data_IF_391685200772
#
_entry.id   IF_391685200772
#
_cell.length_a   1.000
_cell.length_b   1.000
_cell.length_c   1.000
_cell.angle_alpha   90.00
_cell.angle_beta   90.00
_cell.angle_gamma   90.00
#
_symmetry.space_group_name_H-M   'P 1'
#
loop_
_entity.id
_entity.type
_entity.pdbx_description
1 polymer ?
#
# COMPACT_ATOMS: atom_id res chain seq x y z
N UNK A 1 -2.50 -29.43 40.15
CA UNK A 1 -1.69 -28.77 39.41
C UNK A 1 -0.55 -28.45 39.10
N UNK A 2 0.45 -29.25 38.27
CA UNK A 2 1.83 -28.81 37.82
C UNK A 2 1.77 -29.02 36.09
N UNK A 3 0.47 -29.38 35.37
CA UNK A 3 1.38 -30.11 34.00
C UNK A 3 0.82 -29.24 32.77
N UNK A 4 0.54 -27.57 33.30
CA UNK A 4 0.67 -27.12 32.54
C UNK A 4 2.30 -26.40 31.97
N UNK A 5 3.26 -26.28 32.43
CA UNK A 5 4.46 -25.44 32.48
C UNK A 5 5.36 -26.41 31.18
N UNK A 6 5.09 -27.30 30.60
CA UNK A 6 5.78 -28.46 29.96
C UNK A 6 5.63 -28.23 28.34
N UNK A 7 4.41 -27.45 28.10
CA UNK A 7 4.02 -27.04 26.51
C UNK A 7 4.81 -25.98 26.10
N UNK A 8 5.16 -24.60 26.79
CA UNK A 8 6.09 -23.69 26.22
C UNK A 8 6.99 -23.44 25.51
N UNK A 9 8.33 -24.24 25.88
CA UNK A 9 9.02 -24.69 25.52
C UNK A 9 9.73 -25.69 24.00
N UNK A 10 8.68 -26.07 23.53
CA UNK A 10 8.89 -26.96 22.01
C UNK A 10 8.64 -26.25 21.11
N UNK A 11 7.87 -25.45 21.00
CA UNK A 11 7.76 -24.73 19.48
C UNK A 11 8.80 -23.77 18.92
N UNK A 12 10.09 -23.69 18.92
CA UNK A 12 11.02 -23.27 18.54
C UNK A 12 12.06 -24.10 17.89
N UNK A 13 12.05 -24.49 16.78
CA UNK A 13 12.47 -25.81 15.45
C UNK A 13 11.87 -25.84 14.25
N UNK A 14 12.65 -25.10 13.44
CA UNK A 14 12.61 -25.61 11.67
C UNK A 14 11.30 -24.49 11.64
N UNK A 15 12.06 -24.20 9.88
CA UNK A 15 12.95 -24.00 9.02
C UNK A 15 13.09 -23.24 8.26
N UNK A 16 14.60 -22.59 8.02
CA UNK A 16 14.72 -21.87 7.03
C UNK A 16 14.85 -22.55 5.61
N UNK A 17 13.95 -22.55 4.51
CA UNK A 17 14.14 -22.93 3.13
C UNK A 17 12.92 -22.04 2.35
N UNK A 18 12.82 -22.06 1.36
CA UNK A 18 13.79 -21.59 0.32
C UNK A 18 13.39 -20.44 -0.89
N UNK A 19 14.69 -19.67 -1.28
CA UNK A 19 14.78 -18.54 -1.91
C UNK A 19 15.56 -19.56 -3.43
N UNK A 20 14.80 -20.07 -3.85
CA UNK A 20 15.45 -20.39 -5.45
C UNK A 20 14.34 -21.00 -6.73
N UNK A 21 13.63 -20.49 -6.98
CA UNK A 21 13.04 -20.72 -8.50
C UNK A 21 12.50 -19.31 -9.14
N UNK A 22 13.48 -18.77 -9.46
CA UNK A 22 13.57 -17.19 -10.77
C UNK A 22 14.44 -17.50 -11.92
N UNK A 23 14.34 -18.57 -12.85
CA UNK A 23 15.06 -19.22 -13.79
C UNK A 23 14.59 -19.92 -14.66
N UNK A 24 13.50 -19.14 -15.74
CA UNK A 24 12.69 -19.52 -17.20
C UNK A 24 12.89 -18.84 -17.88
N UNK A 25 14.25 -19.10 -18.48
CA UNK A 25 15.06 -18.15 -19.76
C UNK A 25 13.81 -18.60 -20.90
N UNK A 26 13.01 -17.46 -21.58
CA UNK A 26 12.09 -17.72 -22.82
C UNK A 26 12.95 -18.15 -24.15
N UNK A 27 12.16 -18.89 -24.57
CA UNK A 27 13.00 -19.68 -25.95
C UNK A 27 13.26 -18.65 -27.00
N UNK A 28 14.72 -19.08 -27.40
CA UNK A 28 15.42 -17.97 -28.65
C UNK A 28 14.26 -17.72 -29.84
N UNK A 29 14.15 -16.68 -30.48
CA UNK A 29 13.37 -16.94 -31.97
C UNK A 29 14.46 -17.29 -32.93
N UNK A 30 14.27 -17.89 -34.02
CA UNK A 30 14.65 -18.86 -34.83
C UNK A 30 14.78 -17.23 -35.86
N UNK A 31 15.46 -17.27 -36.78
CA UNK A 31 16.01 -16.12 -37.58
C UNK A 31 15.18 -15.66 -38.79
N UNK A 32 14.05 -14.65 -39.29
CA UNK A 32 13.38 -14.90 -40.36
C UNK A 32 14.02 -14.69 -41.62
N UNK A 33 13.99 -15.71 -42.74
CA UNK A 33 14.59 -15.80 -44.04
C UNK A 33 14.75 -14.09 -44.78
N UNK A 34 15.55 -13.25 -45.10
CA UNK A 34 15.27 -11.93 -45.46
C UNK A 34 14.89 -12.06 -47.32
N UNK A 35 13.55 -11.80 -47.52
CA UNK A 35 13.20 -11.66 -48.77
C UNK A 35 14.18 -9.95 -49.19
N UNK A 36 14.53 -9.87 -50.46
CA UNK A 36 15.50 -8.63 -50.61
C UNK A 36 14.56 -7.61 -50.75
N UNK A 37 14.85 -6.52 -49.82
CA UNK A 37 13.79 -5.32 -49.78
C UNK A 37 14.64 -4.04 -50.89
N UNK A 38 13.85 -3.78 -51.11
CA UNK A 38 14.85 -2.14 -52.43
C UNK A 38 15.43 -0.99 -51.32
N UNK A 39 16.39 -0.32 -52.18
CA UNK A 39 16.99 0.95 -50.92
C UNK A 39 15.93 1.79 -50.51
N UNK A 40 16.25 2.32 -49.36
CA UNK A 40 15.67 3.03 -48.36
C UNK A 40 15.71 4.58 -49.38
N UNK A 41 14.60 5.15 -49.27
CA UNK A 41 14.27 6.85 -49.45
C UNK A 41 14.93 7.58 -48.39
N UNK A 42 15.16 8.40 -48.16
CA UNK A 42 15.93 9.21 -46.92
C UNK A 42 15.30 9.72 -45.88
N UNK A 43 15.73 9.16 -44.90
CA UNK A 43 15.08 9.41 -43.32
C UNK A 43 14.44 10.69 -43.21
N UNK A 44 13.14 10.77 -43.29
CA UNK A 44 12.20 11.74 -42.60
C UNK A 44 11.95 11.36 -41.49
N UNK A 45 11.84 12.60 -40.71
CA UNK A 45 12.64 12.51 -39.04
C UNK A 45 11.82 12.04 -38.23
N UNK A 46 11.90 11.32 -37.28
CA UNK A 46 11.61 10.93 -35.92
C UNK A 46 11.16 12.02 -35.25
N UNK A 47 10.02 13.06 -35.20
CA UNK A 47 9.13 13.25 -34.11
C UNK A 47 8.27 12.33 -33.52
N UNK A 48 9.00 11.91 -32.79
CA UNK A 48 8.08 11.04 -31.56
C UNK A 48 8.67 12.26 -29.89
N UNK A 49 8.65 13.27 -29.78
CA UNK A 49 8.56 14.02 -28.90
C UNK A 49 7.66 13.53 -27.84
N UNK A 50 7.06 12.31 -27.11
CA UNK A 50 6.42 12.41 -25.86
C UNK A 50 7.00 12.78 -24.71
N UNK A 51 5.71 13.89 -24.14
CA UNK A 51 6.48 14.60 -22.90
C UNK A 51 6.40 13.54 -22.04
N UNK A 52 7.43 13.07 -22.12
CA UNK A 52 7.92 11.96 -20.58
C UNK A 52 7.90 13.01 -19.31
N UNK A 53 8.68 14.25 -19.09
CA UNK A 53 8.73 15.06 -18.49
C UNK A 53 7.64 15.79 -18.03
N UNK A 54 6.42 16.05 -18.01
CA UNK A 54 5.05 16.38 -18.07
C UNK A 54 4.25 15.41 -16.89
N UNK A 55 4.67 13.76 -16.94
CA UNK A 55 4.68 13.10 -16.61
C UNK A 55 4.78 12.49 -15.40
N UNK A 56 6.14 12.77 -15.31
CA UNK A 56 7.13 12.79 -13.95
C UNK A 56 6.55 13.96 -12.73
N UNK A 57 6.43 15.02 -13.68
CA UNK A 57 6.50 16.63 -12.48
C UNK A 57 4.70 16.19 -11.77
N UNK A 58 3.71 15.53 -12.71
CA UNK A 58 2.32 15.42 -12.39
C UNK A 58 2.40 14.05 -11.24
N UNK A 59 3.40 13.13 -11.20
CA UNK A 59 3.09 11.98 -10.68
C UNK A 59 4.16 12.76 -9.31
N UNK A 60 4.48 13.42 -9.62
CA UNK A 60 5.16 14.24 -8.12
C UNK A 60 4.56 15.18 -7.58
N UNK A 61 4.09 15.67 -8.14
CA UNK A 61 2.57 16.78 -7.14
C UNK A 61 1.77 15.65 -6.84
N UNK A 62 0.89 14.88 -7.37
CA UNK A 62 0.25 13.69 -6.81
C UNK A 62 0.56 13.45 -5.22
N UNK A 63 1.54 12.34 -5.66
CA UNK A 63 2.80 11.86 -4.32
C UNK A 63 2.66 13.20 -2.98
N UNK A 64 2.66 14.26 -3.20
CA UNK A 64 3.22 15.97 -2.45
C UNK A 64 1.75 16.27 -2.48
N UNK A 65 0.43 15.59 -2.62
CA UNK A 65 -0.53 15.85 -2.58
C UNK A 65 -1.64 14.42 -1.52
N UNK A 66 -1.15 13.10 -1.47
CA UNK A 66 -1.03 11.92 -0.67
C UNK A 66 -0.48 12.21 0.25
N UNK A 67 1.07 13.01 0.17
CA UNK A 67 1.82 12.83 1.53
C UNK A 67 0.61 14.39 3.11
N UNK A 68 0.67 15.29 2.28
CA UNK A 68 -0.53 16.17 2.98
C UNK A 68 -1.84 15.68 3.10
N UNK A 69 -2.35 15.16 2.58
CA UNK A 69 -3.88 14.35 2.89
C UNK A 69 -3.88 13.64 4.17
N UNK A 70 -2.67 12.44 4.10
CA UNK A 70 -2.01 11.97 4.92
C UNK A 70 -1.70 11.86 6.48
N UNK A 71 -1.22 13.55 6.54
CA UNK A 71 -0.54 13.74 7.51
C UNK A 71 -1.72 14.35 8.12
N UNK A 72 -2.65 14.91 7.36
CA UNK A 72 -3.88 15.26 8.23
C UNK A 72 -4.91 14.49 8.39
N UNK A 73 -5.22 13.91 7.87
CA UNK A 73 -6.00 12.65 7.87
C UNK A 73 -5.22 11.95 9.36
N UNK A 74 -4.38 11.80 9.59
CA UNK A 74 -3.59 11.44 10.86
C UNK A 74 -3.87 12.27 11.99
N UNK A 75 -3.89 13.53 11.96
CA UNK A 75 -4.02 14.71 13.22
C UNK A 75 -5.37 13.95 13.59
N UNK A 76 -6.28 14.09 12.17
CA UNK A 76 -7.78 14.04 12.50
C UNK A 76 -8.19 12.76 13.31
N UNK A 77 -7.55 12.01 12.79
CA UNK A 77 -7.70 10.70 13.45
C UNK A 77 -7.03 10.48 15.31
N UNK A 78 -5.95 10.91 15.19
CA UNK A 78 -5.20 11.29 16.61
C UNK A 78 -6.23 11.75 17.81
N UNK A 79 -7.12 13.21 17.08
CA UNK A 79 -8.03 13.90 17.79
C UNK A 79 -8.79 13.17 17.93
N UNK A 80 -9.95 12.75 16.91
CA UNK A 80 -10.72 12.30 17.31
C UNK A 80 -10.81 10.82 18.12
N UNK A 81 -9.56 10.12 18.38
CA UNK A 81 -9.35 8.75 19.67
C UNK A 81 -9.39 9.48 20.60
N UNK A 82 -8.50 10.57 20.96
CA UNK A 82 -8.23 11.01 22.54
C UNK A 82 -9.70 11.83 23.01
N UNK A 83 -10.49 12.32 21.92
CA UNK A 83 -11.95 12.57 22.09
C UNK A 83 -12.65 11.68 22.71
N UNK A 84 -12.76 10.78 22.18
CA UNK A 84 -13.66 9.46 22.01
C UNK A 84 -12.81 8.79 23.70
N UNK A 85 -11.93 9.03 23.97
CA UNK A 85 -10.90 8.46 25.13
C UNK A 85 -11.38 9.21 26.06
N UNK A 86 -11.50 10.49 26.26
CA UNK A 86 -11.92 11.44 27.21
C UNK A 86 -13.46 10.72 27.64
N UNK A 87 -14.16 11.04 26.28
CA UNK A 87 -15.76 10.47 26.63
C UNK A 87 -16.21 9.37 27.16
N UNK A 88 -15.54 8.57 27.20
CA UNK A 88 -15.43 6.79 27.97
C UNK A 88 -15.11 6.80 29.26
N UNK A 89 -13.72 7.71 29.64
CA UNK A 89 -13.25 7.96 31.14
C UNK A 89 -14.49 8.72 32.14
N UNK A 90 -15.05 9.57 30.91
CA UNK A 90 -16.19 10.25 32.07
C UNK A 90 -17.34 9.37 32.23
N UNK A 91 -17.72 8.70 30.90
CA UNK A 91 -18.99 7.60 30.74
C UNK A 91 -19.10 6.52 31.86
N UNK A 92 -20.24 6.79 32.44
CA UNK A 92 -20.93 5.55 33.35
C UNK A 92 -20.61 4.00 32.58
N UNK A 93 -20.35 3.15 32.98
CA UNK A 93 -20.50 1.87 32.45
C UNK A 93 -21.59 1.28 31.29
N UNK A 94 -22.71 2.01 31.88
CA UNK A 94 -23.67 1.80 31.21
C UNK A 94 -23.70 2.50 29.82
N UNK A 95 -23.13 3.63 29.48
CA UNK A 95 -23.57 4.84 28.83
C UNK A 95 -22.51 4.49 27.43
N UNK A 96 -21.02 3.49 28.01
CA UNK A 96 -20.10 3.17 26.85
C UNK A 96 -20.64 2.72 26.00
N UNK A 97 -21.63 1.91 25.93
CA UNK A 97 -22.13 1.10 24.98
C UNK A 97 -23.34 1.54 24.43
N UNK A 98 -23.28 2.99 24.33
CA UNK A 98 -24.58 4.19 23.62
C UNK A 98 -24.55 3.85 22.23
N UNK A 99 -25.22 4.23 20.95
CA UNK A 99 -25.32 4.22 20.12
C UNK A 99 -23.76 5.29 19.61
N UNK A 100 -23.99 6.05 20.08
CA UNK A 100 -23.02 7.50 20.51
C UNK A 100 -21.17 6.96 20.26
N UNK A 101 -21.27 6.23 20.49
CA UNK A 101 -19.95 5.74 21.01
C UNK A 101 -19.64 4.53 19.97
N UNK A 102 -20.61 4.15 19.53
CA UNK A 102 -20.47 3.14 18.32
C UNK A 102 -20.19 3.91 16.93
N UNK A 103 -21.07 4.85 17.23
CA UNK A 103 -20.88 6.06 15.21
C UNK A 103 -19.62 6.65 15.64
N UNK A 104 -19.06 7.24 17.09
CA UNK A 104 -17.75 8.04 16.90
C UNK A 104 -16.91 6.79 16.44
N UNK A 105 -16.98 6.00 16.83
CA UNK A 105 -15.75 4.65 16.57
C UNK A 105 -16.11 4.11 14.89
N UNK A 106 -16.86 3.97 14.54
CA UNK A 106 -17.27 4.06 12.79
C UNK A 106 -16.63 5.04 12.31
N UNK A 107 -16.84 6.34 12.61
CA UNK A 107 -15.67 7.84 12.11
C UNK A 107 -14.07 7.66 12.41
N UNK A 108 -13.95 6.91 13.24
CA UNK A 108 -12.44 6.54 13.36
C UNK A 108 -12.08 5.50 12.47
N UNK A 109 -12.68 4.68 12.46
CA UNK A 109 -12.41 3.33 11.63
C UNK A 109 -12.62 3.80 9.71
N UNK A 110 -13.45 4.80 9.80
CA UNK A 110 -13.01 5.49 8.36
C UNK A 110 -12.45 6.10 8.22
N UNK A 111 -11.52 6.88 9.28
CA UNK A 111 -10.31 7.64 9.13
C UNK A 111 -9.46 7.20 9.06
N UNK A 112 -8.98 5.73 9.78
CA UNK A 112 -8.06 4.50 9.25
C UNK A 112 -8.35 3.72 8.42
N UNK A 113 -8.89 3.33 7.67
CA UNK A 113 -9.30 3.00 6.92
C UNK A 113 -8.83 3.72 5.11
N UNK A 114 -9.15 5.34 5.43
CA UNK A 114 -8.48 6.20 4.40
C UNK A 114 -6.98 6.50 5.03
N UNK A 115 -6.64 6.47 5.64
CA UNK A 115 -5.01 6.15 6.33
C UNK A 115 -4.37 5.25 5.81
N UNK A 116 -4.99 3.77 5.37
CA UNK A 116 -4.51 2.70 5.04
C UNK A 116 -4.85 3.06 3.31
N UNK A 117 -5.45 3.32 2.45
CA UNK A 117 -5.78 3.98 1.37
C UNK A 117 -4.73 4.49 0.76
N UNK A 118 -4.13 5.60 1.56
CA UNK A 118 -3.45 6.49 1.41
C UNK A 118 -2.05 6.16 0.97
N UNK A 119 -1.18 5.03 1.95
CA UNK A 119 -0.45 4.36 2.35
C UNK A 119 -0.56 3.23 0.93
N UNK A 120 -1.58 2.58 0.49
CA UNK A 120 -1.03 1.80 -0.66
C UNK A 120 -0.51 2.23 -1.61
N UNK A 121 0.58 2.00 -2.13
CA UNK A 121 1.43 2.77 -3.12
C UNK A 121 1.36 1.28 -4.02
#
# INVERSE_FOLDING_TARGET
>A
MPDTRRCFLKSLAGASSSLLLFQCSPPIPTPRRRTPVDPPSPAEKQDTETPVYGSKIAQRARLQAQEKEFRETMARLFAKVSDLRLQVDALHTSDIFSIAIFKETQEIEKLAKQLKNYAKV
#
